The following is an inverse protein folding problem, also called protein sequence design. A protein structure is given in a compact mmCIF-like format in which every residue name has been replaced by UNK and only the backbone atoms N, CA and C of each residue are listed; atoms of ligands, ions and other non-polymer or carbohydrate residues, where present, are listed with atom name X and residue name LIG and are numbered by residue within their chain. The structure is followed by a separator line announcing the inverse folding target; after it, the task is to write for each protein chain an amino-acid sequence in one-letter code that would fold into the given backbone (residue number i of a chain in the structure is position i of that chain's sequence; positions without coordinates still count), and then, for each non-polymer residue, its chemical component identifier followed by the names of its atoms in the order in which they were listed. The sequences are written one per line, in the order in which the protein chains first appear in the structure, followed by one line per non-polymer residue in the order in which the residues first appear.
data_IF_155813031386
#
_entry.id   IF_155813031386
#
_cell.length_a   1.000
_cell.length_b   1.000
_cell.length_c   1.000
_cell.angle_alpha   90.00
_cell.angle_beta   90.00
_cell.angle_gamma   90.00
#
_symmetry.space_group_name_H-M   'P 1'
#
loop_
_entity.id
_entity.type
_entity.pdbx_description
1 polymer ?
#
# COMPACT_ATOMS: atom_id res chain seq x y z
N UNK A 1 -13.05 -16.00 8.36
CA UNK A 1 -13.24 -14.80 9.50
C UNK A 1 -12.76 -14.02 8.49
N UNK A 2 -13.57 -12.64 8.11
CA UNK A 2 -13.23 -11.96 7.04
C UNK A 2 -13.04 -11.02 8.26
N UNK A 3 -11.59 -10.01 7.78
CA UNK A 3 -11.02 -8.91 8.28
C UNK A 3 -11.25 -7.54 7.26
N UNK A 4 -11.56 -6.74 7.36
CA UNK A 4 -12.13 -5.71 6.78
C UNK A 4 -11.26 -4.46 7.42
N UNK A 5 -10.31 -3.48 6.21
CA UNK A 5 -9.78 -2.61 6.83
C UNK A 5 -9.90 -1.84 5.67
N UNK A 6 -9.23 -0.34 5.76
CA UNK A 6 -9.01 0.56 4.64
C UNK A 6 -7.71 0.92 4.61
N UNK A 7 -7.65 1.22 2.99
CA UNK A 7 -6.05 1.43 2.42
C UNK A 7 -6.05 3.08 3.42
N UNK A 8 -5.27 3.40 4.15
CA UNK A 8 -4.71 4.71 4.55
C UNK A 8 -3.83 5.56 3.37
N UNK A 9 -2.84 5.05 2.97
CA UNK A 9 -1.94 5.18 1.90
C UNK A 9 -0.89 4.18 1.62
N UNK A 10 0.14 4.76 0.59
CA UNK A 10 1.43 3.69 0.68
C UNK A 10 2.68 4.70 1.05
N UNK A 11 3.65 3.93 0.89
CA UNK A 11 5.06 4.48 1.47
C UNK A 11 6.32 3.35 1.21
N UNK A 12 6.85 3.86 1.57
CA UNK A 12 8.85 3.09 1.55
C UNK A 12 9.00 2.89 2.86
N UNK A 13 9.21 1.53 3.02
CA UNK A 13 10.41 1.51 4.33
C UNK A 13 11.80 2.43 3.95
N UNK A 14 11.77 2.21 5.33
CA UNK A 14 13.60 2.92 5.25
C UNK A 14 14.75 2.04 6.19
N UNK A 15 15.89 1.37 5.72
CA UNK A 15 16.69 0.89 6.03
C UNK A 15 17.63 2.10 6.95
N UNK A 16 18.80 1.61 7.39
CA UNK A 16 19.97 2.35 7.18
C UNK A 16 20.99 2.42 5.92
N UNK A 17 20.40 1.90 5.02
CA UNK A 17 21.33 1.83 3.84
C UNK A 17 20.14 2.29 2.99
N UNK A 18 18.88 2.71 2.90
CA UNK A 18 18.05 3.45 2.31
C UNK A 18 16.68 3.32 2.02
N UNK A 19 15.84 3.47 1.18
CA UNK A 19 14.41 2.55 0.94
C UNK A 19 14.76 1.06 0.64
N UNK A 20 14.19 0.92 1.41
CA UNK A 20 14.13 -1.43 0.98
C UNK A 20 13.00 -1.70 0.38
N UNK A 21 11.63 -1.40 0.83
CA UNK A 21 10.30 -2.03 0.41
C UNK A 21 9.39 -1.27 0.69
N UNK A 22 8.59 -1.38 -0.27
CA UNK A 22 7.02 -0.61 -0.62
C UNK A 22 6.36 -1.23 0.75
N UNK A 23 5.58 0.08 1.32
CA UNK A 23 4.55 -0.58 2.20
C UNK A 23 3.05 -0.03 2.14
N UNK A 24 1.95 -1.13 2.10
CA UNK A 24 0.36 -0.09 2.07
C UNK A 24 0.10 -0.38 3.98
N UNK A 25 -0.31 0.54 3.99
CA UNK A 25 -0.75 1.36 5.41
C UNK A 25 -2.26 0.80 5.54
N UNK A 26 -2.74 0.18 6.32
CA UNK A 26 -3.76 -0.18 6.66
C UNK A 26 -4.64 0.44 7.79
N UNK A 27 -5.81 0.71 7.74
CA UNK A 27 -6.08 0.88 9.08
C UNK A 27 -6.99 -0.20 9.59
N UNK A 28 -7.53 -0.82 10.70
CA UNK A 28 -7.92 -1.70 11.13
C UNK A 28 -8.26 -1.69 12.76
N UNK A 29 -9.62 -1.70 12.98
CA UNK A 29 -10.26 -1.06 14.52
C UNK A 29 -9.48 0.07 14.96
N UNK A 30 -8.95 0.76 14.43
CA UNK A 30 -8.19 2.25 14.84
C UNK A 30 -7.25 2.02 14.89
N UNK A 31 -6.33 1.00 14.30
CA UNK A 31 -4.70 0.58 14.23
C UNK A 31 -4.40 0.61 12.94
N UNK A 32 -2.94 1.12 12.84
CA UNK A 32 -1.81 1.17 11.91
C UNK A 32 -1.34 -0.17 11.75
N UNK A 33 -1.63 -1.05 10.27
CA UNK A 33 -1.26 -2.07 9.68
C UNK A 33 -0.34 -1.93 8.79
N UNK A 34 1.28 -1.91 8.86
CA UNK A 34 1.89 -2.18 7.85
C UNK A 34 1.94 -3.15 7.30
N UNK A 35 2.01 -3.40 5.83
CA UNK A 35 2.05 -4.78 5.23
C UNK A 35 2.94 -4.27 3.72
N UNK A 36 4.39 -4.76 3.71
CA UNK A 36 4.94 -5.18 2.78
C UNK A 36 4.57 -5.66 1.45
N UNK A 37 4.70 -5.32 0.73
CA UNK A 37 4.08 -5.30 -0.53
C UNK A 37 5.09 -5.44 -1.83
N UNK A 38 5.17 -6.12 -3.11
CA UNK A 38 6.19 -6.19 -3.97
C UNK A 38 5.83 -4.53 -4.88
N UNK A 39 6.95 -4.12 -5.62
CA UNK A 39 6.94 -3.13 -6.18
C UNK A 39 5.37 -2.89 -7.59
N UNK A 40 5.19 -3.88 -7.99
CA UNK A 40 4.09 -4.13 -9.02
C UNK A 40 2.93 -3.85 -7.80
N UNK A 41 2.92 -4.68 -7.21
CA UNK A 41 1.56 -4.63 -6.24
C UNK A 41 1.34 -2.88 -5.92
N UNK A 42 2.13 -2.58 -4.87
CA UNK A 42 2.64 -0.81 -5.06
C UNK A 42 2.23 0.22 -6.07
N UNK A 43 2.81 -0.17 -6.98
CA UNK A 43 2.11 0.53 -8.26
C UNK A 43 0.49 0.66 -8.88
N UNK A 44 -0.07 -0.93 -8.67
CA UNK A 44 -1.50 -0.52 -8.78
C UNK A 44 -2.07 -0.56 -8.11
N UNK A 45 -1.56 -0.12 -6.24
CA UNK A 45 -2.91 0.06 -5.72
C UNK A 45 -2.54 1.76 -5.70
N UNK A 46 -1.41 2.28 -6.27
CA UNK A 46 -1.29 3.37 -6.44
C UNK A 46 -2.47 4.08 -7.86
N UNK A 47 -2.37 3.50 -8.80
CA UNK A 47 -3.11 3.89 -9.93
C UNK A 47 -4.71 4.10 -9.50
N UNK A 48 -5.32 2.33 -8.66
CA UNK A 48 -6.18 2.65 -8.13
C UNK A 48 -6.42 4.12 -7.30
N UNK A 49 -5.75 4.28 -6.34
CA UNK A 49 -5.58 5.19 -5.27
C UNK A 49 -5.84 6.76 -6.23
N UNK A 50 -5.14 7.17 -7.05
CA UNK A 50 -4.85 8.68 -8.15
C UNK A 50 -6.53 8.75 -8.56
N UNK A 51 -7.23 7.26 -8.49
CA UNK A 51 -8.76 7.47 -9.50
C UNK A 51 -8.18 7.56 -10.88
N UNK A 52 -6.82 7.60 -11.34
CA UNK A 52 -6.66 7.91 -12.93
C UNK A 52 -7.06 6.57 -13.75
N UNK A 53 -7.60 6.92 -14.72
CA UNK A 53 -8.64 5.42 -15.03
C UNK A 53 -7.52 4.42 -16.54
N UNK A 54 -7.30 3.37 -15.98
CA UNK A 54 -6.10 2.17 -16.58
C UNK A 54 -7.05 2.31 -18.33
N UNK A 55 -5.38 2.72 -18.89
CA UNK A 55 -5.29 2.60 -20.10
C UNK A 55 -5.67 1.13 -21.15
N UNK A 56 -5.11 0.58 -20.30
CA UNK A 56 -6.05 -1.29 -20.49
C UNK A 56 -6.12 -1.72 -19.25
N UNK A 57 -6.85 -2.45 -19.34
CA UNK A 57 -7.00 -3.90 -17.98
C UNK A 57 -5.90 -4.47 -17.79
#
# INVERSE_FOLDING_TARGET
MTHEARVRGLGMSVTESGPDAPVVMLEADGRVVPIFISTDQAQSIQHALDRDPFDRP
#
